data_IF_532237337724
#
_entry.id   IF_532237337724
#
_cell.length_a   1.000
_cell.length_b   1.000
_cell.length_c   1.000
_cell.angle_alpha   90.00
_cell.angle_beta   90.00
_cell.angle_gamma   90.00
#
_symmetry.space_group_name_H-M   'P 1'
#
loop_
_entity.id
_entity.type
_entity.pdbx_description
1 polymer ?
#
# COMPACT_ATOMS: atom_id res chain seq x y z
N UNK A 1 7.00 12.53 17.43
CA UNK A 1 7.71 11.48 16.71
C UNK A 1 7.36 11.08 15.41
N UNK A 2 7.92 12.05 14.65
CA UNK A 2 7.66 11.53 13.19
C UNK A 2 9.00 12.20 12.66
N UNK A 3 9.66 11.23 12.59
CA UNK A 3 10.88 11.75 11.60
C UNK A 3 12.02 10.67 10.99
N UNK A 4 11.20 9.10 10.94
CA UNK A 4 11.59 7.79 10.41
C UNK A 4 11.25 7.86 8.96
N UNK A 5 10.09 7.82 8.65
CA UNK A 5 9.52 7.27 7.67
C UNK A 5 10.29 8.25 6.51
N UNK A 6 10.75 9.52 6.39
CA UNK A 6 10.96 10.15 5.47
C UNK A 6 12.46 9.77 4.48
N UNK A 7 13.47 8.86 5.29
CA UNK A 7 14.60 9.02 5.04
C UNK A 7 15.13 7.94 4.15
N UNK A 8 13.84 6.91 4.23
CA UNK A 8 13.90 5.67 3.33
C UNK A 8 13.61 5.94 2.04
N UNK A 9 12.42 7.18 1.62
CA UNK A 9 12.22 7.08 0.68
C UNK A 9 13.01 7.66 -0.48
N UNK A 10 14.29 8.58 -0.31
CA UNK A 10 15.64 9.09 -0.52
C UNK A 10 15.78 8.61 -2.12
N UNK A 11 15.98 7.02 -1.79
CA UNK A 11 16.51 6.35 -3.39
C UNK A 11 15.65 5.79 -4.07
N UNK A 12 14.10 5.83 -3.67
CA UNK A 12 13.26 4.75 -4.38
C UNK A 12 12.88 5.76 -5.32
N UNK A 13 13.02 5.38 -6.85
CA UNK A 13 12.74 6.19 -7.90
C UNK A 13 11.61 4.74 -8.40
N UNK A 14 10.50 5.71 -9.23
CA UNK A 14 9.56 5.36 -9.97
C UNK A 14 9.11 6.30 -11.26
N UNK A 15 8.97 5.44 -12.63
CA UNK A 15 8.34 5.57 -13.50
C UNK A 15 6.99 6.31 -14.00
N UNK A 16 6.23 5.71 -12.53
CA UNK A 16 4.92 6.35 -12.82
C UNK A 16 4.52 7.16 -11.47
N UNK A 17 4.94 7.09 -10.62
CA UNK A 17 4.66 7.91 -9.35
C UNK A 17 5.76 8.55 -8.66
N UNK A 18 5.60 10.27 -8.42
CA UNK A 18 6.66 11.02 -7.72
C UNK A 18 6.25 10.51 -6.46
N UNK A 19 7.19 11.22 -5.67
CA UNK A 19 7.87 10.71 -4.20
C UNK A 19 7.18 11.09 -3.20
N UNK A 20 6.02 12.24 -3.40
CA UNK A 20 4.82 12.65 -2.49
C UNK A 20 4.32 11.74 -2.86
N UNK A 21 3.66 10.81 -3.96
CA UNK A 21 2.91 10.10 -3.87
C UNK A 21 3.07 8.68 -3.35
N UNK A 22 4.89 7.96 -3.66
CA UNK A 22 5.13 7.14 -2.96
C UNK A 22 4.99 6.91 -1.65
N UNK A 23 5.80 8.70 -1.08
CA UNK A 23 4.99 8.62 0.45
C UNK A 23 3.93 8.50 1.01
N UNK A 24 2.58 8.73 0.34
CA UNK A 24 1.40 8.84 0.41
C UNK A 24 1.07 7.12 0.55
N UNK A 25 1.71 6.52 -0.57
CA UNK A 25 1.25 5.25 -0.80
C UNK A 25 2.23 4.24 0.91
N UNK A 26 3.30 4.45 0.85
CA UNK A 26 4.08 4.00 2.18
C UNK A 26 3.06 4.28 3.47
N UNK A 27 2.76 5.59 3.47
CA UNK A 27 1.90 6.32 5.01
C UNK A 27 0.52 5.18 5.11
N UNK A 28 -0.21 4.64 3.83
CA UNK A 28 -1.82 4.51 3.60
C UNK A 28 -0.86 2.63 3.96
N UNK A 29 -0.06 2.09 3.20
CA UNK A 29 0.44 0.77 3.18
C UNK A 29 0.65 0.52 5.03
N UNK A 30 1.15 1.55 6.05
CA UNK A 30 1.40 1.62 7.11
C UNK A 30 0.27 1.84 7.84
N UNK A 31 -1.01 1.91 7.49
CA UNK A 31 -2.20 1.93 7.88
C UNK A 31 -2.87 0.46 7.48
N UNK A 32 -2.38 0.05 6.68
CA UNK A 32 -3.41 -1.53 6.33
C UNK A 32 -2.48 -2.78 7.29
N UNK A 33 -1.07 -2.51 6.61
CA UNK A 33 -0.05 -2.98 7.74
C UNK A 33 0.54 -2.27 8.76
N UNK A 34 0.12 -2.07 9.60
CA UNK A 34 0.78 -1.32 10.86
C UNK A 34 2.13 -2.42 11.09
N UNK A 35 2.08 -3.63 11.14
CA UNK A 35 3.18 -4.59 11.60
C UNK A 35 2.38 -4.82 13.13
N UNK A 36 2.80 -5.96 13.24
CA UNK A 36 2.06 -6.94 14.70
C UNK A 36 2.77 -7.84 14.68
N UNK A 37 3.35 -8.07 16.31
CA UNK A 37 4.40 -9.04 16.10
C UNK A 37 5.18 -9.83 15.48
N UNK A 38 5.06 -11.01 14.47
CA UNK A 38 5.67 -11.50 13.71
C UNK A 38 5.77 -10.80 12.27
N UNK A 39 4.83 -9.95 12.25
CA UNK A 39 4.85 -9.34 10.97
C UNK A 39 5.27 -7.92 10.57
N UNK A 40 6.47 -7.67 9.75
CA UNK A 40 7.03 -6.28 9.31
C UNK A 40 5.62 -5.29 9.16
N UNK A 41 6.36 -4.45 9.21
CA UNK A 41 5.49 -2.75 8.55
C UNK A 41 5.95 -2.87 7.89
N UNK A 42 4.63 -2.48 6.78
CA UNK A 42 5.04 -2.13 5.09
C UNK A 42 6.05 -1.34 4.52
N UNK A 43 6.34 -0.19 5.33
CA UNK A 43 7.77 0.74 5.22
C UNK A 43 9.09 -0.19 5.70
N UNK A 44 8.97 -1.09 6.30
CA UNK A 44 9.93 -1.86 6.66
C UNK A 44 10.00 -3.23 5.20
N UNK A 45 9.48 -3.27 4.98
CA UNK A 45 9.59 -4.49 4.23
C UNK A 45 10.06 -4.01 2.18
N UNK A 46 9.77 -2.95 2.47
CA UNK A 46 10.65 -1.77 1.50
C UNK A 46 10.37 -2.40 -0.33
N UNK A 47 9.12 -3.25 0.11
CA UNK A 47 8.03 -3.48 -1.14
C UNK A 47 8.04 -2.25 -2.02
N UNK A 48 7.77 -1.22 -1.72
CA UNK A 48 7.46 0.21 -2.54
C UNK A 48 8.38 0.47 -3.72
N UNK A 49 9.44 -0.18 -3.65
CA UNK A 49 10.65 -0.05 -5.11
C UNK A 49 10.16 -1.17 -6.10
N UNK A 50 9.06 -2.07 -5.73
CA UNK A 50 8.07 -3.12 -7.15
C UNK A 50 7.26 -2.76 -7.24
N UNK A 51 6.66 -0.89 -6.88
CA UNK A 51 5.65 -0.50 -7.53
C UNK A 51 5.52 -0.49 -8.80
N UNK A 52 6.20 -0.52 -9.89
CA UNK A 52 5.99 0.09 -11.24
C UNK A 52 5.92 -1.44 -11.39
N UNK A 53 6.56 -2.16 -11.05
CA UNK A 53 6.03 -4.09 -11.34
C UNK A 53 4.51 -4.01 -11.20
N UNK A 54 4.09 -3.94 -10.39
CA UNK A 54 2.77 -3.87 -10.00
C UNK A 54 1.15 -3.10 -10.87
N UNK A 55 2.24 -1.91 -11.35
CA UNK A 55 1.51 -0.82 -11.68
C UNK A 55 1.54 -1.01 -13.59
N UNK A 56 2.45 -1.86 -13.77
CA UNK A 56 2.98 -2.10 -15.33
C UNK A 56 1.64 -2.90 -15.83
N UNK A 57 1.16 -4.14 -15.19
CA UNK A 57 -0.46 -4.42 -15.41
C UNK A 57 -1.88 -3.59 -15.45
N UNK A 58 -1.69 -2.12 -14.92
CA UNK A 58 -2.69 -1.24 -14.81
C UNK A 58 -2.71 -0.38 -15.83
N UNK A 59 -4.56 -0.12 -16.36
CA UNK A 59 -4.79 0.61 -17.03
C UNK A 59 -3.63 2.61 -17.32
N UNK A 60 -3.19 3.05 -18.18
CA UNK A 60 -2.61 4.53 -17.86
C UNK A 60 -3.53 5.22 -16.85
N UNK A 61 -4.86 4.84 -17.47
CA UNK A 61 -5.78 6.39 -17.28
C UNK A 61 -5.93 5.73 -15.71
N UNK A 62 -6.23 4.45 -15.21
CA UNK A 62 -5.90 3.61 -13.82
C UNK A 62 -4.88 4.04 -12.77
N UNK A 63 -4.09 4.17 -13.52
CA UNK A 63 -2.15 4.81 -13.08
C UNK A 63 -2.71 6.57 -12.35
N UNK A 64 -2.82 7.11 -13.51
CA UNK A 64 -3.08 8.31 -13.57
C UNK A 64 -3.78 9.28 -12.04
N UNK A 65 -5.14 8.18 -12.05
CA UNK A 65 -6.32 8.32 -11.10
C UNK A 65 -5.76 7.81 -9.73
N UNK A 66 -5.21 6.78 -9.78
CA UNK A 66 -4.23 6.61 -8.67
C UNK A 66 -3.69 7.63 -7.80
N UNK A 67 -2.49 8.05 -9.12
CA UNK A 67 -1.76 9.16 -8.72
C UNK A 67 -2.35 10.25 -8.10
N UNK A 68 -3.61 11.16 -8.60
CA UNK A 68 -4.67 11.75 -7.99
C UNK A 68 -4.64 11.44 -7.01
N UNK A 69 -5.20 10.56 -6.44
CA UNK A 69 -5.85 10.02 -5.22
C UNK A 69 -4.95 9.94 -4.38
N UNK A 70 -3.40 9.63 -4.29
CA UNK A 70 -2.56 9.44 -3.41
C UNK A 70 -1.94 11.25 -3.24
N UNK A 71 -1.94 12.05 -4.15
CA UNK A 71 -1.77 13.17 -3.96
C UNK A 71 -2.89 14.15 -3.33
N UNK A 72 -4.43 13.75 -3.39
CA UNK A 72 -5.44 14.09 -2.41
C UNK A 72 -5.08 13.35 -0.75
N UNK A 73 -4.76 12.10 -1.00
CA UNK A 73 -4.40 11.63 0.57
C UNK A 73 -3.26 12.47 1.11
N UNK A 74 -2.49 13.00 0.68
CA UNK A 74 -1.30 13.64 1.06
C UNK A 74 -1.66 14.78 2.12
N UNK A 75 -2.23 15.40 1.37
CA UNK A 75 -3.39 16.77 1.59
C UNK A 75 -3.70 16.67 3.13
N UNK A 76 -4.78 15.04 3.01
CA UNK A 76 -5.64 14.58 3.93
C UNK A 76 -4.60 13.80 4.98
N UNK A 77 -5.22 14.86 6.38
CA UNK A 77 -4.54 14.30 7.45
C UNK A 77 -4.75 12.96 8.29
N UNK A 78 -3.51 11.92 8.70
CA UNK A 78 -4.54 10.68 9.15
C UNK A 78 -5.40 9.95 9.75
N UNK A 79 -5.78 11.13 10.67
CA UNK A 79 -7.22 11.06 11.45
C UNK A 79 -8.29 10.95 10.26
N UNK A 80 -8.19 11.47 9.28
CA UNK A 80 -9.16 11.79 8.16
C UNK A 80 -9.04 10.72 7.73
N UNK A 81 -8.00 10.17 6.94
CA UNK A 81 -7.71 8.76 6.32
C UNK A 81 -7.86 6.85 7.02
N UNK A 82 -7.83 7.56 8.53
CA UNK A 82 -8.14 6.62 9.11
C UNK A 82 -9.63 6.60 9.18
N UNK A 83 -10.65 7.52 9.30
CA UNK A 83 -12.09 7.99 9.62
C UNK A 83 -12.59 7.27 8.14
N UNK A 84 -11.58 7.61 6.73
CA UNK A 84 -12.15 7.14 5.42
C UNK A 84 -12.13 6.13 5.45
N UNK A 85 -11.19 4.94 5.68
CA UNK A 85 -11.12 3.86 5.69
C UNK A 85 -12.54 2.84 6.21
N UNK A 86 -12.25 3.73 7.73
CA UNK A 86 -13.43 2.85 8.41
C UNK A 86 -14.97 3.21 8.40
N UNK A 87 -15.12 4.28 7.22
CA UNK A 87 -16.30 4.83 6.76
C UNK A 87 -16.53 3.98 5.22
N UNK A 88 -14.98 3.22 4.99
CA UNK A 88 -15.50 2.30 3.75
C UNK A 88 -15.94 1.14 4.13
N UNK A 89 -15.24 0.34 5.34
CA UNK A 89 -15.54 -0.33 6.18
C UNK A 89 -16.76 -0.52 6.34
N UNK A 90 -17.22 0.43 6.89
CA UNK A 90 -19.16 0.50 7.05
C UNK A 90 -19.73 1.36 6.08
N UNK A 91 -19.43 0.88 4.49
CA UNK A 91 -20.17 1.62 3.51
C UNK A 91 -21.79 1.40 3.42
N UNK A 92 -22.11 -0.10 4.31
CA UNK A 92 -24.01 -0.50 4.37
C UNK A 92 -24.82 1.01 5.33
N UNK A 93 -23.88 1.69 5.84
CA UNK A 93 -23.92 3.06 6.70
C UNK A 93 -24.59 4.38 5.51
N UNK A 94 -24.07 4.20 4.11
CA UNK A 94 -24.19 5.66 3.33
C UNK A 94 -24.87 5.29 2.20
N UNK A 95 -26.01 6.13 1.33
CA UNK A 95 -26.21 5.91 0.47
C UNK A 95 -25.44 5.10 -0.75
N UNK A 96 -26.59 4.92 -1.32
CA UNK A 96 -26.35 3.45 -2.61
C UNK A 96 -25.36 4.27 -3.89
N UNK A 97 -25.30 5.20 -3.95
CA UNK A 97 -24.14 6.37 -4.88
C UNK A 97 -23.18 6.33 -4.29
N UNK A 98 -22.61 6.71 -3.03
CA UNK A 98 -21.79 6.93 -2.35
C UNK A 98 -21.27 5.68 -1.70
N UNK A 99 -21.67 4.38 -1.21
CA UNK A 99 -21.54 3.14 -0.99
C UNK A 99 -20.59 2.83 -2.15
N UNK A 100 -20.89 2.80 -3.26
CA UNK A 100 -20.25 2.27 -4.80
C UNK A 100 -18.63 2.63 -4.70
N UNK A 101 -18.79 4.27 -4.80
CA UNK A 101 -17.97 4.60 -5.05
C UNK A 101 -16.58 4.38 -4.25
N UNK A 102 -16.93 4.55 -2.77
CA UNK A 102 -16.02 4.24 -1.38
C UNK A 102 -16.03 2.88 -1.33
N UNK A 103 -16.47 1.63 -1.63
CA UNK A 103 -16.70 0.33 -2.18
C UNK A 103 -15.27 0.36 -3.20
N UNK A 104 -15.36 1.31 -4.37
CA UNK A 104 -14.24 1.06 -5.30
C UNK A 104 -13.33 1.35 -5.30
N UNK A 105 -12.79 2.27 -4.30
CA UNK A 105 -11.26 2.78 -3.84
C UNK A 105 -10.77 2.51 -2.81
N UNK A 106 -11.67 1.31 -2.34
CA UNK A 106 -11.38 0.60 -0.93
C UNK A 106 -10.88 -0.80 -1.63
N UNK A 107 -11.64 -1.19 -2.91
CA UNK A 107 -10.76 -2.31 -3.20
C UNK A 107 -9.78 -1.68 -4.15
N UNK A 108 -9.84 -0.89 -4.92
CA UNK A 108 -8.06 -0.06 -5.32
C UNK A 108 -7.11 0.00 -4.60
N UNK A 109 -7.22 0.75 -3.28
CA UNK A 109 -6.36 0.76 -2.31
C UNK A 109 -5.69 -0.39 -2.07
N UNK A 110 -6.52 -1.09 -1.23
CA UNK A 110 -6.26 -2.51 -0.65
C UNK A 110 -5.70 -3.10 -1.99
N UNK A 111 -6.09 -3.58 -2.98
CA UNK A 111 -5.85 -4.16 -4.09
C UNK A 111 -3.84 -4.06 -3.84
N UNK A 112 -3.74 -2.48 -4.63
CA UNK A 112 -2.27 -2.14 -4.81
C UNK A 112 -1.49 -2.74 -3.06
N UNK A 113 -2.28 -2.39 -2.14
CA UNK A 113 -0.89 -2.24 -1.13
C UNK A 113 -0.97 -3.82 -0.43
N UNK A 114 -1.97 -4.25 -0.57
CA UNK A 114 -2.16 -5.91 -0.76
C UNK A 114 -1.29 -6.71 -1.47
N UNK A 115 -0.96 -6.47 -2.85
CA UNK A 115 -0.44 -6.81 -4.04
C UNK A 115 1.11 -6.49 -3.71
N UNK A 116 1.00 -5.75 -3.11
CA UNK A 116 2.79 -5.03 -3.03
C UNK A 116 3.13 -5.99 -1.65
N UNK A 117 2.66 -6.01 -0.51
CA UNK A 117 2.75 -6.51 0.59
C UNK A 117 2.66 -8.05 0.67
N UNK A 118 2.14 -8.49 0.01
CA UNK A 118 2.17 -10.31 -0.19
C UNK A 118 2.70 -10.04 -1.67
N UNK A 119 3.57 -9.39 -2.09
CA UNK A 119 4.35 -10.24 -3.20
C UNK A 119 5.38 -10.83 -2.97
N UNK A 120 5.79 -11.04 -1.39
CA UNK A 120 7.19 -11.38 -1.30
C UNK A 120 8.50 -10.35 -1.49
N UNK A 121 8.69 -9.70 -2.56
CA UNK A 121 9.64 -8.43 -2.89
C UNK A 121 10.42 -8.12 -1.51
N UNK A 122 11.28 -7.55 -1.36
CA UNK A 122 12.20 -6.95 -0.39
C UNK A 122 12.63 -6.54 -1.39
N UNK A 123 12.50 -4.96 -0.85
CA UNK A 123 13.77 -3.98 -1.26
C UNK A 123 14.99 -3.71 -0.70
N UNK A 124 15.82 -3.40 -1.15
CA UNK A 124 17.33 -3.50 -1.34
C UNK A 124 17.67 -3.00 -0.17
N UNK A 125 17.19 -2.46 0.60
CA UNK A 125 17.66 -1.92 1.71
C UNK A 125 16.66 -2.54 3.11
N UNK A 126 15.67 -3.44 2.80
CA UNK A 126 15.18 -4.44 3.61
C UNK A 126 15.96 -4.86 4.54
N UNK A 127 15.93 -4.72 6.17
CA UNK A 127 16.26 -5.79 7.02
C UNK A 127 15.26 -6.77 7.68
N UNK A 128 13.68 -6.56 7.25
CA UNK A 128 12.95 -7.20 7.83
C UNK A 128 12.71 -8.47 7.22
N UNK A 129 12.60 -9.48 7.98
CA UNK A 129 12.17 -11.19 7.86
C UNK A 129 10.77 -10.77 6.40
N UNK A 130 10.59 -11.56 5.57
CA UNK A 130 9.96 -11.21 4.56
C UNK A 130 8.35 -11.95 5.21
N UNK A 131 7.71 -11.49 4.36
CA UNK A 131 6.39 -11.29 4.61
C UNK A 131 5.83 -12.62 5.10
N UNK A 132 6.11 -13.32 3.96
CA UNK A 132 5.98 -15.00 3.54
C UNK A 132 6.56 -15.58 4.52
N UNK A 133 8.29 -15.37 5.14
CA UNK A 133 9.01 -15.75 5.83
C UNK A 133 8.41 -15.96 7.44
N UNK A 134 7.42 -14.63 7.59
CA UNK A 134 7.15 -14.41 9.02
C UNK A 134 6.07 -15.33 8.97
N UNK A 135 5.31 -15.38 8.20
CA UNK A 135 4.27 -16.58 7.96
C UNK A 135 4.59 -17.47 8.02
N UNK A 136 5.78 -18.10 7.71
CA UNK A 136 6.29 -19.44 7.62
C UNK A 136 5.88 -20.47 6.46
N UNK A 137 5.64 -19.55 5.06
CA UNK A 137 5.33 -19.76 4.04
C UNK A 137 6.37 -20.63 3.18
N UNK A 138 6.11 -21.76 3.03
CA UNK A 138 7.13 -22.91 2.54
C UNK A 138 6.53 -23.49 1.17
N UNK A 139 6.71 -22.91 -0.46
CA UNK A 139 6.21 -23.75 -1.20
C UNK A 139 6.53 -25.28 -1.08
N UNK A 140 5.69 -26.40 -1.20
CA UNK A 140 5.98 -27.69 -1.75
C UNK A 140 5.67 -28.01 -2.99
N UNK A 141 6.24 -27.95 -3.71
CA UNK A 141 6.33 -28.22 -5.28
C UNK A 141 6.30 -29.97 -5.09
N UNK A 142 5.20 -30.76 -5.56
CA UNK A 142 4.67 -32.40 -5.41
C UNK A 142 4.78 -32.60 -6.69
N UNK A 143 5.55 -33.13 -7.74
CA UNK A 143 5.41 -33.65 -9.11
C UNK A 143 4.02 -34.51 -9.21
N UNK A 144 3.06 -34.01 -9.60
CA UNK A 144 2.12 -35.66 -10.18
C UNK A 144 2.58 -36.40 -11.08
#
# INVERSE_FOLDING_TARGET
MVNSDTNTLRNVRSDYFNAIQLASLQRLGNLYAPGNGCLPRFSDTGCIEYVDDVLESVEPDDVQLLGILLLVLRITPLFMISWLVTAMDNHHRYPEFIAGWLRLISLGMKGVIMSLYYSGLKGSDSQAQGVHDAMGYSLHCELD
#
